data_IF_089645811404
#
_entry.id   IF_089645811404
#
_cell.length_a   1.000
_cell.length_b   1.000
_cell.length_c   1.000
_cell.angle_alpha   90.00
_cell.angle_beta   90.00
_cell.angle_gamma   90.00
#
_symmetry.space_group_name_H-M   'P 1'
#
loop_
_entity.id
_entity.type
_entity.pdbx_description
1 polymer ?
#
# COMPACT_ATOMS: atom_id res chain seq x y z
N UNK A 1 -4.68 -5.82 -39.70
CA UNK A 1 -5.78 -6.37 -38.25
C UNK A 1 -6.70 -5.70 -38.37
N UNK A 2 -7.92 -6.30 -38.51
CA UNK A 2 -9.34 -5.42 -37.88
C UNK A 2 -8.95 -4.57 -36.39
N UNK A 3 -9.50 -3.34 -36.21
CA UNK A 3 -9.55 -2.79 -34.64
C UNK A 3 -9.93 -3.89 -33.88
N UNK A 4 -11.18 -4.32 -33.88
CA UNK A 4 -11.90 -5.72 -32.88
C UNK A 4 -11.26 -6.56 -32.56
N UNK A 5 -10.29 -7.07 -33.61
CA UNK A 5 -9.25 -8.10 -33.84
C UNK A 5 -7.76 -7.59 -33.23
N UNK A 6 -7.48 -6.51 -32.73
CA UNK A 6 -6.67 -5.31 -31.39
C UNK A 6 -7.46 -6.03 -30.42
N UNK A 7 -8.04 -5.04 -30.42
CA UNK A 7 -8.95 -5.17 -28.91
C UNK A 7 -8.94 -6.39 -28.47
N UNK A 8 -9.65 -7.61 -28.96
CA UNK A 8 -9.56 -8.69 -28.66
C UNK A 8 -7.83 -9.31 -28.20
N UNK A 9 -7.48 -9.21 -28.58
CA UNK A 9 -5.27 -9.90 -28.89
C UNK A 9 -5.43 -8.80 -27.10
N UNK A 10 -5.59 -7.65 -26.87
CA UNK A 10 -5.15 -6.41 -26.12
C UNK A 10 -5.86 -7.45 -24.56
N UNK A 11 -7.14 -7.66 -25.08
CA UNK A 11 -7.83 -7.87 -23.58
C UNK A 11 -7.38 -9.51 -23.38
N UNK A 12 -6.89 -10.65 -24.14
CA UNK A 12 -6.26 -11.70 -23.96
C UNK A 12 -5.17 -11.90 -23.00
N UNK A 13 -4.63 -10.57 -23.85
CA UNK A 13 -3.14 -10.66 -22.84
C UNK A 13 -3.38 -10.36 -21.43
N UNK A 14 -3.95 -9.73 -21.54
CA UNK A 14 -4.23 -8.37 -20.17
C UNK A 14 -5.06 -9.43 -18.92
N UNK A 15 -5.94 -10.65 -19.59
CA UNK A 15 -6.32 -11.30 -18.86
C UNK A 15 -5.51 -12.65 -18.49
N UNK A 16 -4.61 -13.14 -19.49
CA UNK A 16 -3.21 -14.00 -19.17
C UNK A 16 -2.71 -13.56 -17.75
N UNK A 17 -2.19 -11.94 -18.08
CA UNK A 17 -1.20 -11.48 -17.65
C UNK A 17 -1.96 -11.16 -16.29
N UNK A 18 -3.06 -11.03 -16.09
CA UNK A 18 -3.68 -10.91 -14.66
C UNK A 18 -4.14 -12.08 -13.94
N UNK A 19 -4.11 -13.44 -14.54
CA UNK A 19 -4.07 -14.96 -14.11
C UNK A 19 -2.65 -15.29 -13.64
N UNK A 20 -2.13 -15.38 -14.63
CA UNK A 20 -0.69 -16.01 -14.36
C UNK A 20 0.76 -15.19 -14.38
N UNK A 21 0.83 -13.78 -14.07
CA UNK A 21 1.90 -12.98 -13.75
C UNK A 21 1.86 -12.77 -12.45
N UNK A 22 3.30 -13.07 -12.03
CA UNK A 22 3.59 -12.73 -10.78
C UNK A 22 4.07 -11.02 -11.00
N UNK A 23 4.10 -10.44 -11.67
CA UNK A 23 4.59 -9.23 -11.59
C UNK A 23 3.50 -7.98 -11.46
N UNK A 24 2.20 -8.45 -11.10
CA UNK A 24 1.49 -7.56 -10.93
C UNK A 24 1.21 -6.28 -11.71
N UNK A 25 0.72 -5.43 -11.33
CA UNK A 25 0.69 -3.95 -11.85
C UNK A 25 1.51 -3.66 -12.85
N UNK A 26 3.05 -4.40 -12.74
CA UNK A 26 4.13 -4.10 -13.72
C UNK A 26 3.38 -4.59 -15.11
N UNK A 27 3.37 -6.34 -14.39
CA UNK A 27 2.85 -7.12 -15.81
C UNK A 27 1.93 -6.43 -16.84
N UNK A 28 0.88 -5.66 -16.39
CA UNK A 28 0.14 -5.18 -17.05
C UNK A 28 0.60 -3.91 -17.86
N UNK A 29 1.53 -3.03 -17.49
CA UNK A 29 1.96 -2.01 -18.09
C UNK A 29 2.82 -2.25 -19.21
N UNK A 30 3.61 -3.53 -18.82
CA UNK A 30 4.32 -4.43 -20.14
C UNK A 30 3.42 -4.77 -21.11
N UNK A 31 2.42 -5.31 -20.74
CA UNK A 31 1.45 -5.44 -21.69
C UNK A 31 0.74 -4.40 -22.56
N UNK A 32 0.76 -3.37 -21.52
CA UNK A 32 -0.31 -2.07 -22.07
C UNK A 32 1.03 -1.66 -22.83
N UNK A 33 2.14 -1.11 -22.46
CA UNK A 33 3.21 -0.82 -23.36
C UNK A 33 3.55 -1.57 -25.05
N UNK A 34 3.18 -2.35 -24.70
CA UNK A 34 3.52 -3.35 -25.97
C UNK A 34 1.75 -3.55 -27.11
N UNK A 35 1.28 -3.09 -26.28
CA UNK A 35 -0.13 -2.45 -27.83
C UNK A 35 -0.22 -1.35 -27.78
N UNK A 36 0.05 -0.57 -26.72
CA UNK A 36 -0.09 0.70 -27.15
C UNK A 36 1.15 1.50 -28.08
N UNK A 37 2.09 0.69 -28.21
CA UNK A 37 3.42 1.34 -28.39
C UNK A 37 3.86 2.47 -28.07
N UNK A 38 3.27 2.97 -26.84
CA UNK A 38 3.67 4.44 -26.18
C UNK A 38 3.82 4.77 -24.75
N UNK A 39 4.89 5.15 -24.74
CA UNK A 39 5.38 5.16 -22.51
C UNK A 39 3.82 5.37 -22.07
N UNK A 40 4.08 4.31 -20.86
CA UNK A 40 3.05 4.12 -19.65
C UNK A 40 3.19 4.59 -18.40
N UNK A 41 2.43 5.21 -17.22
CA UNK A 41 2.47 5.17 -15.85
C UNK A 41 1.17 4.98 -15.23
N UNK A 42 1.18 4.46 -14.14
CA UNK A 42 0.19 4.44 -13.46
C UNK A 42 0.70 5.00 -12.14
N UNK A 43 -0.40 6.22 -11.82
CA UNK A 43 -0.29 7.58 -10.17
C UNK A 43 -0.86 7.10 -9.16
N UNK A 44 -0.55 7.12 -8.22
CA UNK A 44 -1.63 7.17 -6.95
C UNK A 44 -1.81 8.67 -7.20
N UNK A 45 -3.32 8.90 -5.91
CA UNK A 45 -3.65 9.88 -6.13
C UNK A 45 -2.84 11.91 -5.11
N UNK A 46 -1.80 11.08 -5.00
CA UNK A 46 -0.55 11.53 -4.56
C UNK A 46 0.46 12.02 -5.72
N UNK A 47 0.46 11.52 -6.72
CA UNK A 47 0.89 11.48 -8.23
C UNK A 47 2.50 11.06 -7.64
N UNK A 48 2.65 9.57 -7.02
CA UNK A 48 3.02 8.73 -6.63
C UNK A 48 3.11 7.95 -8.37
N UNK A 49 4.42 7.23 -8.44
CA UNK A 49 4.13 6.15 -9.78
C UNK A 49 4.20 4.80 -8.51
N UNK A 50 2.85 4.14 -9.24
CA UNK A 50 2.87 2.67 -8.99
C UNK A 50 3.59 1.66 -9.54
N UNK A 51 3.80 1.83 -10.79
CA UNK A 51 4.14 1.32 -12.03
C UNK A 51 4.04 2.06 -13.27
N UNK A 52 5.17 1.85 -13.66
CA UNK A 52 5.47 2.86 -15.36
C UNK A 52 6.37 1.78 -16.18
N UNK A 53 6.26 2.11 -17.33
CA UNK A 53 7.22 1.80 -18.06
C UNK A 53 9.02 1.97 -17.86
N UNK A 54 9.64 1.15 -17.50
CA UNK A 54 10.92 1.29 -17.56
C UNK A 54 11.89 1.57 -18.68
N UNK A 55 13.12 2.20 -18.40
CA UNK A 55 14.39 1.59 -19.00
C UNK A 55 14.08 2.62 -20.18
N UNK A 56 13.24 3.62 -20.07
CA UNK A 56 12.84 4.78 -21.21
C UNK A 56 12.84 6.46 -20.82
N UNK A 57 14.01 7.05 -20.53
CA UNK A 57 14.04 8.09 -20.72
C UNK A 57 13.18 8.94 -21.44
N UNK A 58 12.45 9.94 -21.19
CA UNK A 58 11.69 10.76 -22.71
C UNK A 58 12.47 12.18 -22.56
N UNK A 59 13.18 12.92 -23.45
CA UNK A 59 13.83 14.07 -23.88
C UNK A 59 12.73 15.07 -23.48
N UNK A 60 13.21 16.16 -22.75
CA UNK A 60 11.95 17.35 -22.68
C UNK A 60 10.79 16.82 -21.67
N UNK A 61 10.61 15.67 -20.87
CA UNK A 61 9.92 15.44 -19.86
C UNK A 61 9.97 15.29 -18.47
N UNK A 62 10.34 16.41 -18.22
CA UNK A 62 10.16 16.82 -16.80
C UNK A 62 9.71 15.99 -15.90
N UNK A 63 8.57 15.54 -15.83
CA UNK A 63 7.16 15.22 -15.32
C UNK A 63 7.77 13.72 -15.06
N UNK A 64 7.78 12.86 -16.76
CA UNK A 64 8.13 11.56 -16.44
C UNK A 64 9.67 11.16 -15.83
N UNK A 65 10.81 11.97 -16.23
CA UNK A 65 12.08 11.57 -15.73
C UNK A 65 12.13 11.48 -13.93
N UNK A 66 11.17 12.58 -13.51
CA UNK A 66 11.31 12.80 -12.49
C UNK A 66 10.67 11.31 -11.53
N UNK A 67 9.39 10.94 -12.17
CA UNK A 67 8.77 9.49 -12.11
C UNK A 67 9.91 8.81 -11.76
N UNK A 68 10.58 8.67 -13.31
CA UNK A 68 11.42 7.69 -13.56
C UNK A 68 12.62 7.30 -12.46
N UNK A 69 12.67 8.13 -11.66
CA UNK A 69 14.19 8.68 -10.79
C UNK A 69 14.09 8.18 -9.88
N UNK A 70 12.84 8.96 -8.84
CA UNK A 70 12.07 9.59 -7.47
C UNK A 70 11.08 8.62 -7.63
N UNK A 71 10.02 8.73 -8.35
CA UNK A 71 9.16 7.50 -7.86
C UNK A 71 7.65 8.49 -7.82
N UNK A 72 8.53 9.79 -7.57
CA UNK A 72 7.37 11.08 -7.28
C UNK A 72 7.72 12.40 -7.93
N UNK A 73 6.67 13.39 -8.22
CA UNK A 73 6.76 14.21 -8.77
C UNK A 73 6.70 15.29 -7.85
N UNK A 74 7.53 16.56 -8.03
CA UNK A 74 8.23 17.60 -7.37
C UNK A 74 6.95 18.47 -6.85
N UNK A 75 6.94 19.00 -5.80
CA UNK A 75 5.99 19.77 -5.21
C UNK A 75 5.70 20.57 -6.71
N UNK A 76 6.73 21.44 -7.44
CA UNK A 76 6.25 22.37 -8.53
C UNK A 76 5.43 21.74 -9.45
N UNK A 77 5.94 20.56 -10.27
CA UNK A 77 5.20 19.99 -11.12
C UNK A 77 3.57 19.82 -10.66
N UNK A 78 3.40 19.22 -9.69
CA UNK A 78 2.22 19.06 -9.02
C UNK A 78 1.39 20.26 -8.73
N UNK A 79 2.03 21.17 -8.42
CA UNK A 79 1.69 23.26 -8.07
C UNK A 79 1.14 23.33 -9.57
N UNK A 80 2.05 23.12 -10.61
CA UNK A 80 1.62 23.46 -11.75
C UNK A 80 0.60 22.53 -12.34
N UNK A 81 0.32 21.55 -12.08
CA UNK A 81 -0.88 20.44 -13.05
C UNK A 81 -2.13 20.77 -12.13
N UNK A 82 -2.38 21.63 -11.01
CA UNK A 82 -2.98 22.32 -10.35
C UNK A 82 -3.62 23.55 -10.81
N UNK A 83 -3.10 24.72 -11.56
CA UNK A 83 -2.98 25.78 -11.81
C UNK A 83 -3.32 25.18 -13.23
N UNK A 84 -3.27 24.24 -13.91
CA UNK A 84 -4.11 24.22 -15.14
C UNK A 84 -5.01 23.36 -15.46
N UNK A 85 -5.70 23.15 -14.35
CA UNK A 85 -7.10 22.31 -13.95
C UNK A 85 -6.66 20.77 -14.15
N UNK A 86 -5.68 20.08 -14.75
CA UNK A 86 -5.81 18.99 -15.24
C UNK A 86 -6.36 17.99 -13.75
N UNK A 87 -5.74 18.24 -12.53
CA UNK A 87 -5.83 17.37 -11.57
C UNK A 87 -7.87 17.39 -11.74
N UNK A 88 -8.40 18.52 -11.60
CA UNK A 88 -10.00 18.79 -11.59
C UNK A 88 -10.44 18.13 -13.15
N UNK A 89 -9.55 18.15 -14.25
CA UNK A 89 -10.24 17.04 -15.66
C UNK A 89 -10.28 15.60 -15.41
N UNK A 90 -8.98 15.35 -14.81
CA UNK A 90 -8.82 13.95 -14.39
C UNK A 90 -10.22 13.74 -13.45
N UNK A 91 -10.51 14.12 -12.63
CA UNK A 91 -11.64 13.93 -11.59
C UNK A 91 -12.67 13.68 -12.43
N UNK A 92 -12.99 14.65 -13.02
CA UNK A 92 -14.44 14.94 -13.57
C UNK A 92 -14.57 14.33 -15.19
N UNK A 93 -13.33 13.37 -15.19
CA UNK A 93 -13.71 12.82 -16.70
C UNK A 93 -13.94 11.43 -16.57
N UNK A 94 -15.46 11.00 -17.32
CA UNK A 94 -15.88 10.22 -17.23
C UNK A 94 -15.53 8.33 -18.29
N UNK A 95 -14.44 9.23 -18.91
CA UNK A 95 -14.22 8.63 -20.67
C UNK A 95 -12.67 8.93 -20.78
N UNK A 96 -11.50 8.44 -21.20
CA UNK A 96 -10.24 8.49 -21.59
C UNK A 96 -10.02 10.24 -22.02
N UNK A 97 -9.67 10.71 -22.05
CA UNK A 97 -8.44 11.91 -22.89
C UNK A 97 -7.56 11.95 -23.00
N UNK A 98 -7.23 13.09 -24.10
CA UNK A 98 -6.02 13.37 -24.33
C UNK A 98 -6.05 15.11 -24.06
N UNK A 99 -5.08 14.97 -23.68
CA UNK A 99 -4.73 16.70 -22.55
C UNK A 99 -2.62 17.08 -23.40
N UNK A 100 -2.98 17.74 -23.76
CA UNK A 100 -1.25 18.83 -23.69
C UNK A 100 -1.81 20.28 -23.39
N UNK A 101 -0.76 20.75 -22.21
CA UNK A 101 -0.76 21.98 -22.11
C UNK A 101 -0.02 22.93 -23.11
N UNK A 102 0.44 24.24 -23.10
CA UNK A 102 1.04 24.86 -23.08
C UNK A 102 3.23 24.77 -22.80
N UNK A 103 2.96 23.91 -21.61
CA UNK A 103 4.18 23.53 -20.98
C UNK A 103 4.96 22.14 -22.04
N UNK A 104 3.70 21.34 -22.03
CA UNK A 104 4.14 20.33 -22.37
C UNK A 104 4.48 19.74 -23.94
N UNK A 105 5.87 19.33 -24.20
CA UNK A 105 6.18 18.82 -25.39
C UNK A 105 5.53 18.08 -26.10
N UNK A 106 4.57 16.72 -25.82
CA UNK A 106 4.17 15.42 -25.28
C UNK A 106 2.80 15.49 -25.11
N UNK A 107 1.64 15.19 -26.13
CA UNK A 107 0.65 14.83 -25.35
C UNK A 107 0.10 13.66 -24.17
N UNK A 108 -0.49 13.98 -23.66
CA UNK A 108 -0.96 12.50 -22.74
C UNK A 108 -2.29 12.12 -22.86
N UNK A 109 -2.63 10.98 -22.90
CA UNK A 109 -4.02 10.28 -22.85
C UNK A 109 -3.70 9.39 -21.03
N UNK A 110 -4.71 10.17 -20.87
CA UNK A 110 -5.31 9.74 -19.59
C UNK A 110 -7.13 8.89 -19.43
N UNK A 111 -6.25 8.05 -18.27
CA UNK A 111 -8.08 7.53 -17.74
C UNK A 111 -7.87 7.40 -16.18
N UNK A 112 -9.21 7.00 -15.40
CA UNK A 112 -8.79 6.81 -13.86
C UNK A 112 -9.02 5.17 -13.76
N UNK A 113 -8.31 4.96 -12.76
CA UNK A 113 -8.81 3.62 -12.10
C UNK A 113 -9.46 3.35 -11.33
N UNK A 114 -10.61 2.99 -11.80
CA UNK A 114 -12.20 2.82 -10.55
C UNK A 114 -12.22 1.79 -9.43
N UNK A 115 -12.35 2.07 -8.35
CA UNK A 115 -13.31 0.60 -7.63
C UNK A 115 -14.15 1.34 -6.53
N UNK A 116 -15.00 0.39 -6.75
CA UNK A 116 -16.44 0.83 -6.21
C UNK A 116 -17.03 1.72 -6.21
N UNK A 117 -17.12 2.86 -7.07
CA UNK A 117 -16.72 4.22 -7.81
C UNK A 117 -16.23 5.28 -7.15
N UNK A 118 -15.29 4.76 -6.52
CA UNK A 118 -13.95 5.71 -6.16
C UNK A 118 -12.75 5.87 -6.87
N UNK A 119 -12.15 7.10 -7.58
CA UNK A 119 -10.82 6.81 -8.02
C UNK A 119 -9.93 6.69 -7.34
N UNK A 120 -8.72 5.40 -7.54
CA UNK A 120 -7.97 5.46 -6.31
C UNK A 120 -6.67 6.00 -6.73
N UNK A 121 -5.87 5.16 -8.51
CA UNK A 121 -5.18 5.68 -9.36
C UNK A 121 -5.63 6.18 -11.02
N UNK A 122 -4.51 6.79 -11.38
CA UNK A 122 -4.56 7.15 -13.04
C UNK A 122 -3.39 6.40 -14.14
N UNK A 123 -4.26 6.11 -14.51
CA UNK A 123 -3.35 5.55 -16.24
C UNK A 123 -2.94 6.48 -16.64
N UNK A 124 -1.70 7.01 -17.36
CA UNK A 124 -1.33 8.01 -18.62
C UNK A 124 -0.81 7.13 -19.40
N UNK A 125 -0.54 7.72 -20.81
CA UNK A 125 0.52 7.21 -21.53
C UNK A 125 1.26 8.60 -22.47
N UNK A 126 2.02 8.51 -23.09
CA UNK A 126 2.65 9.57 -23.57
C UNK A 126 3.12 9.51 -24.95
N UNK A 127 2.55 10.72 -25.64
CA UNK A 127 2.56 10.43 -27.06
C UNK A 127 3.44 10.28 -27.82
N UNK A 128 4.74 10.01 -27.38
CA UNK A 128 6.57 9.88 -27.44
C UNK A 128 6.49 9.18 -28.79
N UNK A 129 6.61 7.78 -29.27
CA UNK A 129 6.63 7.24 -30.34
C UNK A 129 5.77 7.42 -30.99
N UNK A 130 4.38 7.42 -30.98
CA UNK A 130 3.77 7.68 -32.47
C UNK A 130 2.58 8.74 -31.99
N UNK A 131 2.10 9.28 -32.48
CA UNK A 131 0.12 9.78 -32.02
C UNK A 131 -0.69 8.74 -31.93
N UNK A 132 -1.24 9.05 -30.59
CA UNK A 132 -2.42 8.61 -30.58
C UNK A 132 -3.62 8.14 -31.84
N UNK A 133 -4.18 7.34 -31.59
CA UNK A 133 -5.66 6.98 -32.39
C UNK A 133 -6.63 6.29 -31.65
N UNK A 134 -7.95 6.18 -32.51
CA UNK A 134 -9.12 6.49 -31.68
C UNK A 134 -9.08 5.11 -30.96
N UNK A 135 -8.39 3.95 -31.26
CA UNK A 135 -8.13 3.03 -30.62
C UNK A 135 -7.61 2.87 -29.20
N UNK A 136 -6.68 3.67 -29.06
CA UNK A 136 -5.74 3.86 -27.87
C UNK A 136 -6.60 4.11 -26.77
N UNK A 137 -7.69 5.00 -26.82
CA UNK A 137 -8.69 5.54 -26.17
C UNK A 137 -9.55 4.29 -25.54
N UNK A 138 -9.83 3.39 -26.08
CA UNK A 138 -10.21 1.74 -25.71
C UNK A 138 -9.38 1.00 -25.09
N UNK A 139 -8.42 0.99 -25.66
CA UNK A 139 -7.57 0.29 -24.78
C UNK A 139 -6.81 0.48 -23.55
N UNK A 140 -6.70 2.04 -23.56
CA UNK A 140 -6.63 2.64 -21.86
C UNK A 140 -7.37 2.57 -21.31
N UNK A 141 -9.03 2.27 -21.82
CA UNK A 141 -9.77 1.82 -20.76
C UNK A 141 -9.92 0.64 -20.09
N UNK A 142 -9.71 -0.31 -21.06
CA UNK A 142 -9.70 -1.86 -21.07
C UNK A 142 -8.56 -2.08 -19.82
N UNK A 143 -7.42 -1.35 -20.24
CA UNK A 143 -6.29 -1.18 -19.30
C UNK A 143 -6.45 -1.15 -17.81
N UNK A 144 -7.03 0.31 -17.45
CA UNK A 144 -7.47 1.08 -16.59
C UNK A 144 -8.33 0.16 -15.79
N UNK A 145 -9.19 -0.84 -16.41
CA UNK A 145 -9.90 -1.54 -15.89
C UNK A 145 -9.60 -2.92 -15.45
N UNK A 146 -8.49 -3.50 -15.98
CA UNK A 146 -7.38 -4.56 -15.58
C UNK A 146 -6.85 -3.96 -14.31
N UNK A 147 -6.06 -2.63 -14.77
CA UNK A 147 -5.57 -2.35 -13.24
C UNK A 147 -6.52 -2.45 -12.15
N UNK A 148 -7.48 -1.76 -12.04
CA UNK A 148 -8.24 -2.05 -10.92
C UNK A 148 -8.90 -3.18 -10.65
N UNK A 149 -8.64 -4.29 -11.26
CA UNK A 149 -9.14 -5.33 -10.75
C UNK A 149 -7.74 -6.38 -10.05
N UNK A 150 -6.82 -5.96 -10.67
CA UNK A 150 -5.19 -6.71 -9.88
C UNK A 150 -4.73 -5.84 -8.35
N UNK A 151 -5.41 -4.45 -8.18
CA UNK A 151 -5.47 -3.33 -7.17
C UNK A 151 -6.17 -3.89 -6.01
N UNK A 152 -7.35 -4.50 -6.33
CA UNK A 152 -8.03 -5.12 -5.68
C UNK A 152 -8.16 -6.50 -5.65
N UNK A 153 -7.72 -7.56 -5.95
CA UNK A 153 -6.92 -8.40 -5.66
C UNK A 153 -5.64 -8.43 -4.73
N UNK A 154 -4.76 -7.80 -4.85
CA UNK A 154 -3.69 -6.94 -4.11
C UNK A 154 -4.26 -6.84 -3.02
N UNK A 155 -5.22 -5.87 -2.87
CA UNK A 155 -6.08 -5.10 -1.49
C UNK A 155 -6.57 -6.39 -0.44
N UNK A 156 -7.50 -7.31 -1.22
CA UNK A 156 -8.37 -8.43 -0.91
C UNK A 156 -6.59 -9.20 -0.34
N UNK A 157 -5.71 -9.80 -0.79
CA UNK A 157 -4.40 -10.80 -0.11
C UNK A 157 -3.92 -9.65 1.11
N UNK A 158 -4.00 -8.55 1.27
CA UNK A 158 -3.25 -7.82 1.95
C UNK A 158 -4.14 -8.02 3.20
N UNK A 159 -5.61 -7.88 2.64
CA UNK A 159 -6.57 -7.86 4.28
C UNK A 159 -6.29 -9.53 4.54
N UNK A 160 -6.89 -10.21 3.68
CA UNK A 160 -6.64 -12.00 4.31
C UNK A 160 -5.66 -12.20 5.25
N UNK A 161 -4.51 -11.78 4.81
CA UNK A 161 -3.39 -12.05 5.71
C UNK A 161 -3.42 -11.19 6.46
N UNK A 162 -3.72 -9.85 7.09
CA UNK A 162 -4.06 -9.57 8.08
C UNK A 162 -4.76 -10.44 8.40
N UNK A 163 -6.28 -10.71 8.30
CA UNK A 163 -6.91 -11.64 9.11
C UNK A 163 -6.48 -12.80 9.63
N UNK A 164 -5.62 -13.71 8.87
CA UNK A 164 -4.86 -14.74 9.30
C UNK A 164 -3.39 -14.96 10.06
N UNK A 165 -2.97 -13.31 10.22
CA UNK A 165 -2.21 -12.84 11.39
C UNK A 165 -2.92 -12.79 12.95
N UNK A 166 -3.81 -11.98 12.82
CA UNK A 166 -4.28 -11.37 14.01
C UNK A 166 -5.47 -12.81 14.44
N UNK A 167 -5.94 -13.65 13.68
CA UNK A 167 -6.21 -14.98 14.14
C UNK A 167 -5.50 -15.97 15.26
N UNK A 168 -3.70 -16.12 14.18
CA UNK A 168 -2.78 -16.21 14.69
C UNK A 168 -2.16 -16.19 16.04
N UNK A 169 -2.24 -14.48 16.25
CA UNK A 169 -1.83 -14.28 17.55
C UNK A 169 -2.38 -14.50 18.09
N UNK A 170 -3.97 -13.89 17.93
CA UNK A 170 -5.00 -15.06 19.01
C UNK A 170 -5.15 -15.86 19.80
N UNK A 171 -4.66 -17.25 18.66
CA UNK A 171 -4.43 -18.48 19.09
C UNK A 171 -3.29 -18.40 20.06
N UNK A 172 -2.01 -18.10 20.11
CA UNK A 172 -0.79 -18.02 20.71
C UNK A 172 -1.56 -16.93 22.36
N UNK A 173 -2.23 -16.14 22.16
CA UNK A 173 -2.28 -15.31 23.62
C UNK A 173 -3.69 -16.26 24.25
N UNK A 174 -4.26 -16.60 23.37
CA UNK A 174 -5.30 -17.95 24.34
C UNK A 174 -4.75 -19.28 24.52
N UNK A 175 -3.25 -19.40 24.34
CA UNK A 175 -2.35 -20.72 24.26
C UNK A 175 -3.35 -21.83 23.60
N UNK A 176 -3.82 -21.56 22.62
CA UNK A 176 -4.55 -22.67 21.69
C UNK A 176 -3.76 -23.61 20.86
N UNK A 177 -2.59 -22.66 20.42
CA UNK A 177 -1.13 -23.16 19.68
C UNK A 177 -0.20 -22.47 20.66
N UNK A 178 0.43 -23.68 20.54
CA UNK A 178 1.70 -24.16 21.74
C UNK A 178 3.05 -24.95 20.89
N UNK A 179 2.64 -25.92 19.83
CA UNK A 179 3.64 -26.29 19.25
C UNK A 179 4.64 -25.90 18.16
N UNK A 180 5.58 -25.25 18.97
CA UNK A 180 6.65 -24.35 18.30
C UNK A 180 6.96 -25.17 17.01
N UNK A 181 6.77 -26.08 16.17
CA UNK A 181 6.90 -26.36 15.11
C UNK A 181 5.56 -25.57 14.09
N UNK A 182 4.60 -26.17 14.73
CA UNK A 182 3.49 -25.91 13.74
C UNK A 182 3.00 -23.96 13.70
N UNK A 183 3.71 -23.77 14.82
CA UNK A 183 3.86 -21.92 14.24
C UNK A 183 4.68 -21.73 13.61
N UNK A 184 5.84 -22.12 13.65
CA UNK A 184 6.74 -21.78 12.55
C UNK A 184 6.45 -22.45 11.11
N UNK A 185 5.83 -23.16 10.75
CA UNK A 185 4.96 -23.87 10.09
C UNK A 185 4.38 -22.65 9.60
N UNK A 186 3.44 -22.17 10.27
CA UNK A 186 2.09 -21.17 9.57
C UNK A 186 2.58 -19.66 9.44
N UNK A 187 3.13 -19.39 10.67
CA UNK A 187 4.46 -18.32 10.03
C UNK A 187 4.75 -17.70 8.46
N UNK A 188 5.59 -19.52 8.04
CA UNK A 188 6.16 -19.45 7.04
C UNK A 188 5.14 -19.33 5.73
N UNK A 189 3.81 -20.38 6.25
CA UNK A 189 3.15 -19.82 4.88
C UNK A 189 1.92 -18.61 4.83
N UNK A 190 2.11 -18.17 6.13
CA UNK A 190 1.48 -16.68 5.93
C UNK A 190 2.35 -15.64 5.53
N UNK A 191 3.86 -16.08 4.89
CA UNK A 191 4.71 -15.47 4.55
C UNK A 191 5.07 -13.68 5.47
N UNK A 192 5.19 -13.81 6.46
CA UNK A 192 5.22 -12.95 7.73
C UNK A 192 6.83 -13.08 7.82
N UNK A 193 7.35 -12.22 7.38
CA UNK A 193 8.98 -12.02 7.65
C UNK A 193 9.20 -11.62 9.47
N UNK A 194 9.07 -12.11 10.50
CA UNK A 194 8.96 -12.42 11.85
C UNK A 194 10.91 -12.42 11.78
N UNK A 195 11.20 -11.33 12.38
CA UNK A 195 12.90 -11.04 13.28
C UNK A 195 12.78 -11.77 14.11
N UNK A 196 14.37 -12.08 14.77
CA UNK A 196 14.74 -12.67 15.66
C UNK A 196 14.35 -11.71 17.09
N UNK A 197 14.41 -10.91 17.20
CA UNK A 197 13.99 -9.79 18.37
C UNK A 197 12.55 -9.09 18.52
N UNK A 198 11.30 -10.40 19.38
CA UNK A 198 10.06 -10.03 18.80
C UNK A 198 9.59 -9.42 20.79
N UNK A 199 8.90 -8.05 20.41
CA UNK A 199 8.35 -7.36 21.72
C UNK A 199 6.66 -7.30 21.76
N UNK A 200 6.40 -7.66 22.62
CA UNK A 200 4.52 -7.00 22.83
C UNK A 200 4.33 -5.81 23.12
N UNK A 201 4.00 -4.75 22.67
CA UNK A 201 3.33 -3.72 23.14
C UNK A 201 1.87 -4.03 23.65
N UNK A 202 1.24 -3.25 24.46
CA UNK A 202 -0.29 -3.71 24.79
C UNK A 202 -0.73 -1.97 25.39
N UNK A 203 -1.42 -1.36 24.38
CA UNK A 203 -1.59 -0.05 24.69
C UNK A 203 -3.22 0.20 25.30
N UNK A 204 -3.70 0.89 26.23
CA UNK A 204 -4.84 0.69 26.83
C UNK A 204 -5.21 2.22 25.92
N UNK A 205 -6.20 2.50 25.64
CA UNK A 205 -6.88 3.13 24.96
C UNK A 205 -8.42 3.38 25.76
N UNK A 206 -8.72 3.17 26.94
CA UNK A 206 -10.08 3.49 27.72
C UNK A 206 -10.26 4.32 27.76
N UNK A 207 -9.16 5.81 28.21
CA UNK A 207 -9.31 7.06 27.96
C UNK A 207 -9.02 7.89 27.16
N UNK A 208 -8.98 7.33 25.92
CA UNK A 208 -8.65 7.91 24.67
C UNK A 208 -10.67 7.99 24.08
N UNK A 209 -10.73 9.85 23.63
CA UNK A 209 -11.98 9.98 23.01
C UNK A 209 -12.02 9.16 21.68
N UNK A 210 -13.67 8.39 22.18
CA UNK A 210 -13.94 7.49 21.11
C UNK A 210 -15.04 7.91 20.21
N UNK A 211 -14.98 9.12 20.22
CA UNK A 211 -16.34 10.23 19.97
C UNK A 211 -15.37 11.19 18.87
N UNK A 212 -14.15 11.13 18.79
CA UNK A 212 -13.19 11.89 17.65
C UNK A 212 -12.87 10.81 16.75
N UNK A 213 -12.43 9.38 16.86
CA UNK A 213 -11.94 8.47 16.43
C UNK A 213 -12.26 7.08 16.44
N UNK A 214 -12.12 6.16 16.04
CA UNK A 214 -12.48 4.80 16.19
C UNK A 214 -11.59 4.10 16.57
N UNK A 215 -11.18 2.97 17.41
CA UNK A 215 -10.16 2.19 18.15
C UNK A 215 -9.59 1.45 16.98
N UNK A 216 -10.28 1.04 15.69
CA UNK A 216 -9.63 0.54 14.26
C UNK A 216 -8.68 1.49 14.06
N UNK A 217 -9.08 2.80 13.47
CA UNK A 217 -8.61 3.93 13.16
C UNK A 217 -7.09 4.05 14.12
N UNK A 218 -7.10 4.46 15.22
CA UNK A 218 -6.08 4.34 16.11
C UNK A 218 -5.37 3.17 16.14
N UNK A 219 -5.23 1.74 16.06
CA UNK A 219 -4.75 0.54 16.37
C UNK A 219 -4.00 0.77 14.48
N UNK A 220 -4.25 1.90 13.39
CA UNK A 220 -3.79 1.80 12.69
C UNK A 220 -2.72 2.66 12.20
N UNK A 221 -3.13 3.13 12.92
CA UNK A 221 -1.98 4.71 13.10
C UNK A 221 -0.36 3.66 14.02
N UNK A 222 -0.69 3.34 15.49
CA UNK A 222 -0.17 2.68 15.70
C UNK A 222 1.29 1.72 15.35
N UNK A 223 0.53 1.12 14.63
CA UNK A 223 0.61 0.22 13.76
C UNK A 223 2.14 0.69 12.89
N UNK A 224 1.65 1.95 11.98
CA UNK A 224 2.35 2.82 11.30
C UNK A 224 3.73 3.40 11.93
N UNK A 225 3.47 3.61 13.28
CA UNK A 225 4.01 4.84 14.19
C UNK A 225 5.67 3.45 14.42
N UNK A 226 5.16 2.19 14.62
CA UNK A 226 6.08 1.10 15.13
C UNK A 226 6.59 0.09 13.53
N UNK A 227 7.53 0.53 13.49
CA UNK A 227 8.23 -0.06 12.39
C UNK A 227 8.10 -1.92 12.51
N UNK A 228 8.08 -2.82 11.69
CA UNK A 228 7.93 -3.93 12.10
C UNK A 228 7.47 -4.53 12.56
N UNK A 229 5.92 -3.81 13.38
CA UNK A 229 5.05 -3.96 13.78
C UNK A 229 3.72 -4.89 13.25
N UNK A 230 3.14 -5.65 13.92
CA UNK A 230 1.84 -5.85 13.23
C UNK A 230 0.43 -5.96 14.98
N UNK A 231 -0.47 -5.17 14.16
CA UNK A 231 -1.46 -4.93 15.58
C UNK A 231 -2.86 -5.71 15.31
N UNK A 232 -2.96 -6.19 16.08
CA UNK A 232 -4.54 -6.31 16.47
C UNK A 232 -5.07 -6.15 17.67
N UNK A 233 -6.51 -6.02 17.68
CA UNK A 233 -7.35 -5.31 18.87
C UNK A 233 -7.97 -6.47 19.83
N UNK A 234 -7.30 -6.50 20.77
CA UNK A 234 -7.75 -7.95 22.18
C UNK A 234 -7.80 -7.24 23.39
N UNK A 235 -8.83 -8.32 23.78
CA UNK A 235 -10.02 -8.11 25.22
C UNK A 235 -9.22 -6.09 25.61
N UNK A 236 -10.35 -5.39 24.82
CA UNK A 236 -10.47 -4.27 24.32
C UNK A 236 -8.93 -3.07 24.77
N UNK A 237 -8.36 -3.76 23.97
CA UNK A 237 -6.71 -2.96 23.95
C UNK A 237 -6.22 -3.33 22.63
N UNK A 238 -5.19 -2.08 22.30
CA UNK A 238 -4.23 -2.40 20.84
C UNK A 238 -3.23 -3.61 21.15
N UNK A 239 -2.60 -4.17 20.74
CA UNK A 239 -2.08 -4.91 20.71
C UNK A 239 -0.79 -5.30 19.89
N UNK A 240 0.35 -5.02 19.99
CA UNK A 240 1.36 -4.58 18.48
C UNK A 240 2.23 -5.38 19.11
N UNK A 241 2.85 -6.47 17.79
CA UNK A 241 3.54 -7.82 17.92
C UNK A 241 4.05 -7.15 17.44
N UNK A 242 5.71 -6.62 17.55
CA UNK A 242 7.19 -5.97 16.36
C UNK A 242 8.16 -7.03 16.72
N UNK A 243 8.81 -7.11 15.48
CA UNK A 243 9.93 -7.90 15.38
C UNK A 243 10.73 -7.04 14.67
N UNK A 244 12.10 -7.06 15.13
CA UNK A 244 13.20 -6.42 14.93
C UNK A 244 14.59 -7.18 14.77
N UNK A 245 15.22 -6.81 13.82
CA UNK A 245 16.95 -7.65 13.17
C UNK A 245 17.84 -7.14 14.32
N UNK A 246 17.90 -5.88 14.96
CA UNK A 246 18.81 -5.63 16.09
C UNK A 246 17.87 -5.26 17.29
N UNK A 247 17.91 -5.51 18.76
CA UNK A 247 17.23 -5.57 19.98
C UNK A 247 17.49 -3.71 20.20
N UNK A 248 18.41 -3.04 19.38
CA UNK A 248 18.73 -1.34 19.92
C UNK A 248 17.76 -1.02 18.85
N UNK A 249 17.23 -1.64 17.54
CA UNK A 249 16.68 -0.93 16.59
C UNK A 249 15.46 0.36 17.34
N UNK A 250 14.83 -0.66 18.36
CA UNK A 250 13.71 -0.15 18.82
C UNK A 250 13.51 1.75 19.65
N UNK A 251 15.05 1.60 19.94
CA UNK A 251 15.34 2.79 20.85
C UNK A 251 15.42 4.07 20.90
N UNK A 252 16.18 4.72 19.91
CA UNK A 252 16.25 5.66 19.01
C UNK A 252 15.48 6.89 18.60
N UNK A 253 14.40 6.53 17.49
CA UNK A 253 13.64 7.61 16.86
C UNK A 253 12.45 8.03 17.70
N UNK A 254 11.83 6.08 17.43
CA UNK A 254 10.69 5.72 16.90
C UNK A 254 10.07 5.56 18.36
N UNK A 255 10.90 5.76 19.65
CA UNK A 255 10.03 5.65 20.50
C UNK A 255 9.62 7.12 21.45
N UNK A 256 10.40 8.63 20.81
CA UNK A 256 10.23 9.63 21.67
C UNK A 256 9.29 10.20 20.55
N UNK A 257 9.16 9.84 19.24
CA UNK A 257 7.77 10.06 18.03
C UNK A 257 6.53 9.43 19.18
N UNK A 258 6.47 8.50 19.47
CA UNK A 258 5.63 7.86 20.13
C UNK A 258 5.13 8.08 21.16
N UNK A 259 6.43 8.00 22.38
CA UNK A 259 5.85 8.96 23.60
C UNK A 259 5.34 10.40 23.44
N UNK A 260 5.56 11.11 22.87
CA UNK A 260 4.90 12.27 22.56
C UNK A 260 2.85 12.15 22.33
N UNK A 261 3.08 11.56 20.89
CA UNK A 261 1.81 10.77 20.28
C UNK A 261 1.11 9.97 21.44
N UNK A 262 1.53 9.19 22.74
CA UNK A 262 1.04 8.75 23.54
C UNK A 262 0.43 9.84 24.84
N UNK A 263 1.04 10.50 24.86
CA UNK A 263 0.71 11.72 26.20
C UNK A 263 -0.42 12.92 25.47
N UNK A 264 -0.17 12.90 24.02
CA UNK A 264 -1.27 13.74 23.33
C UNK A 264 -2.53 13.10 23.03
N UNK A 265 -2.91 12.19 23.51
CA UNK A 265 -3.80 11.36 23.04
C UNK A 265 -4.29 10.56 24.29
N UNK A 266 -3.77 10.58 25.14
CA UNK A 266 -4.11 9.92 26.52
C UNK A 266 -4.08 8.68 26.53
N UNK A 267 -2.95 8.07 25.91
CA UNK A 267 -2.75 6.15 25.36
C UNK A 267 -1.57 5.85 26.65
N UNK A 268 -2.05 4.69 27.04
CA UNK A 268 -0.75 4.39 28.16
C UNK A 268 -0.39 3.20 27.22
N UNK A 269 0.79 2.97 27.74
CA UNK A 269 1.64 2.23 26.68
C UNK A 269 2.66 0.78 27.55
N UNK A 270 2.38 -0.46 27.71
CA UNK A 270 3.18 -1.19 28.71
C UNK A 270 4.18 -2.25 27.62
N UNK A 271 5.40 -2.45 27.57
CA UNK A 271 6.24 -3.08 26.62
C UNK A 271 6.74 -4.51 27.26
N UNK A 272 6.51 -5.65 26.48
CA UNK A 272 7.21 -6.15 27.35
C UNK A 272 9.11 -6.89 27.56
N UNK A 273 9.44 -7.72 27.81
CA UNK A 273 11.00 -7.88 27.69
C UNK A 273 10.93 -8.62 25.73
N UNK A 274 11.83 -8.97 25.72
CA UNK A 274 12.38 -9.47 24.38
C UNK A 274 11.57 -11.20 24.52
N UNK A 275 10.44 -11.52 23.61
CA UNK A 275 10.33 -12.61 23.63
C UNK A 275 11.44 -13.68 22.45
N UNK A 276 11.74 -14.75 23.32
CA UNK A 276 12.61 -15.66 22.60
C UNK A 276 11.72 -16.86 22.38
N UNK A 277 10.63 -17.06 22.34
CA UNK A 277 9.69 -18.30 21.79
C UNK A 277 8.31 -17.70 21.45
N UNK A 278 7.53 -17.62 20.24
CA UNK A 278 6.47 -17.21 20.46
C UNK A 278 5.26 -18.10 20.75
N UNK A 279 5.85 -19.23 21.19
CA UNK A 279 4.44 -19.97 21.80
C UNK A 279 4.78 -19.62 23.30
N UNK A 280 5.84 -18.51 23.78
CA UNK A 280 5.40 -17.99 25.37
C UNK A 280 4.54 -16.55 24.97
N UNK A 281 4.19 -16.32 23.91
CA UNK A 281 3.42 -14.88 23.23
C UNK A 281 2.76 -14.49 24.93
N UNK A 282 1.50 -15.26 24.98
CA UNK A 282 0.81 -14.75 26.25
C UNK A 282 1.51 -14.41 27.40
N UNK A 283 3.02 -15.20 28.13
CA UNK A 283 3.89 -14.65 29.34
C UNK A 283 3.97 -13.04 28.49
N UNK A 284 4.42 -13.12 27.37
CA UNK A 284 5.25 -11.44 27.37
C UNK A 284 4.12 -10.59 27.40
N UNK A 285 2.75 -10.87 26.65
CA UNK A 285 1.66 -10.37 26.65
C UNK A 285 1.07 -9.84 27.91
N UNK A 286 1.31 -10.70 29.49
CA UNK A 286 0.69 -10.72 30.50
C UNK A 286 1.96 -9.62 31.18
N UNK A 287 3.60 -10.10 31.14
CA UNK A 287 4.35 -8.66 31.26
C UNK A 287 4.30 -7.37 30.59
N UNK A 288 3.70 -7.66 29.42
CA UNK A 288 3.41 -5.71 28.79
C UNK A 288 2.29 -5.39 29.71
N UNK A 289 1.06 -5.64 29.70
CA UNK A 289 -0.42 -5.46 31.04
C UNK A 289 0.48 -5.06 32.32
N UNK A 290 1.59 -5.97 32.96
CA UNK A 290 2.09 -5.26 34.05
C UNK A 290 2.76 -4.31 34.01
N UNK A 291 3.65 -4.06 33.51
CA UNK A 291 4.40 -2.71 32.77
C UNK A 291 3.10 -1.62 32.84
N UNK A 292 2.46 -1.84 32.12
CA UNK A 292 0.99 -0.73 31.93
C UNK A 292 0.52 -0.47 33.12
N UNK A 293 0.18 -1.78 34.33
CA UNK A 293 -0.04 -1.58 35.37
C UNK A 293 0.80 -0.39 36.32
N UNK A 294 2.12 -1.22 36.24
CA UNK A 294 3.30 0.14 37.42
C UNK A 294 3.10 1.08 36.88
N UNK A 295 3.29 1.35 35.37
CA UNK A 295 3.25 2.61 35.08
C UNK A 295 2.25 3.50 35.13
N UNK A 296 1.06 3.76 36.19
CA UNK A 296 -0.58 4.09 36.69
C UNK A 296 0.27 4.69 37.95
N UNK A 297 1.32 4.56 38.90
CA UNK A 297 1.77 4.98 40.38
C UNK A 297 2.62 5.67 39.97
#
# INVERSE_FOLDING_TARGET
MRENDKLLQFTLKLLDALANSNKGLQGLVDVGYSMLGNPIMITDKNWRAIAMTTDIEIPDDVGWNELLVNGFLSPELVSAGIRENLAERIEQSKEPFRWQDSGMKYARLFNKVMINGKSVATVSAIEYHRPFTEIDFALIKILSDSIAAEMQKEQFHQFTRGMQFEQLIENLLERRLKDPKVIEERIKLLNIGIKKNVYVFVFDVSEFDSKKYSISYMRDVLEKMISGGKALIYDNKIVIVASFSRAQDIFKTELLNLSAFLQKNKIRCGISRRCTQLADLRFYYEQALDALRVGTY
#
